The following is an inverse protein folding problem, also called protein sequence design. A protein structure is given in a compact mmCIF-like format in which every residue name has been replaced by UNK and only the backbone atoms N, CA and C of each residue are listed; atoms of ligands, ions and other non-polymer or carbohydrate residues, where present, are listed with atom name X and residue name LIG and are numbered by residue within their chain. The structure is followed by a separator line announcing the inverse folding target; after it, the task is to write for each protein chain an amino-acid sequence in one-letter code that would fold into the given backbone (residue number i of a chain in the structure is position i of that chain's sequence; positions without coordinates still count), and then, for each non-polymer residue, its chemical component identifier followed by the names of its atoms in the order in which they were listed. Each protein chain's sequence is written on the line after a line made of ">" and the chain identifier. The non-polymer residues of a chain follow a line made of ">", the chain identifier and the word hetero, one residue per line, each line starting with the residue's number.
data_IF_072878588872
#
_entry.id   IF_072878588872
#
_cell.length_a   1.000
_cell.length_b   1.000
_cell.length_c   1.000
_cell.angle_alpha   90.00
_cell.angle_beta   90.00
_cell.angle_gamma   90.00
#
_symmetry.space_group_name_H-M   'P 1'
#
loop_
_entity.id
_entity.type
_entity.pdbx_description
1 polymer ?
#
# COMPACT_ATOMS: atom_id res chain seq x y z
N UNK A 1 7.07 38.35 3.44
CA UNK A 1 8.29 37.77 4.14
C UNK A 1 8.73 37.39 2.48
N UNK A 2 9.92 37.22 1.98
CA UNK A 2 10.21 36.54 0.62
C UNK A 2 10.72 35.11 0.59
N UNK A 3 10.39 33.95 0.15
CA UNK A 3 10.38 33.09 -0.13
C UNK A 3 11.86 33.16 -0.92
N UNK A 4 12.81 33.01 0.19
CA UNK A 4 14.38 32.74 -0.45
C UNK A 4 14.63 31.40 -0.74
N UNK A 5 14.93 30.89 -2.19
CA UNK A 5 15.09 30.07 -2.56
C UNK A 5 16.32 29.04 -2.11
N UNK A 6 16.09 27.45 -1.41
CA UNK A 6 16.83 26.83 -0.56
C UNK A 6 18.17 27.02 -1.55
N UNK A 7 19.07 26.72 -0.86
CA UNK A 7 20.82 26.95 -1.31
C UNK A 7 20.86 25.04 -1.66
N UNK A 8 21.30 25.18 -2.61
CA UNK A 8 21.88 23.84 -2.80
C UNK A 8 21.70 22.61 -1.61
N UNK A 9 20.96 21.66 -1.49
CA UNK A 9 20.75 20.99 -0.24
C UNK A 9 21.79 20.10 0.22
N UNK A 10 21.44 20.66 1.45
CA UNK A 10 22.39 20.20 2.49
C UNK A 10 21.95 18.89 2.78
N UNK A 11 22.44 17.44 2.88
CA UNK A 11 21.90 16.45 3.19
C UNK A 11 21.46 16.17 4.12
N UNK A 12 21.95 16.73 5.23
CA UNK A 12 21.42 16.99 6.46
C UNK A 12 20.20 17.72 6.81
N UNK A 13 19.51 18.30 5.95
CA UNK A 13 18.31 19.83 5.70
C UNK A 13 17.50 18.48 5.37
N UNK A 14 17.77 18.21 4.11
CA UNK A 14 16.94 17.15 3.59
C UNK A 14 16.27 16.18 4.45
N UNK A 15 17.18 15.52 5.61
CA UNK A 15 16.94 14.76 6.46
C UNK A 15 15.68 14.96 7.55
N UNK A 16 16.18 16.18 7.74
CA UNK A 16 15.46 16.81 8.88
C UNK A 16 14.17 17.40 8.43
N UNK A 17 13.62 17.48 7.19
CA UNK A 17 12.82 17.70 6.54
C UNK A 17 11.61 16.78 6.31
N UNK A 18 12.37 15.70 6.05
CA UNK A 18 11.53 14.13 5.92
C UNK A 18 11.48 13.67 7.50
N UNK A 19 12.20 13.57 8.35
CA UNK A 19 11.54 13.37 9.43
C UNK A 19 10.45 14.19 10.10
N UNK A 20 10.64 15.26 9.73
CA UNK A 20 9.42 16.44 10.24
C UNK A 20 8.35 15.83 9.51
N UNK A 21 8.24 15.27 7.81
CA UNK A 21 7.15 15.43 7.31
C UNK A 21 6.27 13.56 7.61
N UNK A 22 7.44 13.40 8.07
CA UNK A 22 6.94 11.47 8.49
C UNK A 22 6.25 11.56 9.57
N UNK A 23 6.69 13.00 10.43
CA UNK A 23 6.26 12.87 11.61
C UNK A 23 4.72 13.10 11.86
N UNK A 24 4.19 14.39 10.98
CA UNK A 24 3.43 14.95 10.36
C UNK A 24 2.14 13.67 9.78
N UNK A 25 2.54 12.34 9.20
CA UNK A 25 1.79 11.59 9.12
C UNK A 25 0.98 10.73 10.17
N UNK A 26 1.56 11.11 11.45
CA UNK A 26 1.26 10.35 12.49
C UNK A 26 -0.49 11.45 12.90
N UNK A 27 -1.15 11.96 12.29
CA UNK A 27 -2.04 12.58 12.51
C UNK A 27 -3.22 11.85 12.62
N UNK A 28 -4.36 12.37 13.61
CA UNK A 28 -5.55 11.08 13.78
C UNK A 28 -6.27 12.00 12.90
N UNK A 29 -6.40 12.75 12.32
CA UNK A 29 -7.43 13.21 11.40
C UNK A 29 -7.39 12.93 10.04
N UNK A 30 -8.16 12.44 9.23
CA UNK A 30 -8.03 11.57 8.24
C UNK A 30 -7.58 12.59 6.66
N UNK A 31 -8.09 14.00 6.42
CA UNK A 31 -7.94 15.02 5.93
C UNK A 31 -6.36 15.36 6.04
N UNK A 32 -6.26 16.13 6.75
CA UNK A 32 -4.87 16.11 7.71
C UNK A 32 -3.55 15.43 7.09
N UNK A 33 -4.13 14.17 7.23
CA UNK A 33 -3.29 13.18 6.94
C UNK A 33 -2.99 12.46 5.23
N UNK A 34 -4.73 12.55 4.44
CA UNK A 34 -3.90 13.16 2.94
C UNK A 34 -3.27 14.20 2.88
N UNK A 35 -3.29 15.29 3.19
CA UNK A 35 -2.78 16.20 2.88
C UNK A 35 -1.19 16.40 2.98
N UNK A 36 -0.50 15.91 4.48
CA UNK A 36 0.57 15.35 4.77
C UNK A 36 1.32 14.71 3.96
N UNK A 37 0.53 12.84 3.89
CA UNK A 37 0.81 12.29 2.31
C UNK A 37 0.89 12.54 1.20
N UNK A 38 0.53 13.80 0.64
CA UNK A 38 0.70 14.43 -0.80
C UNK A 38 2.11 15.96 -0.56
N UNK A 39 2.27 16.06 0.74
CA UNK A 39 2.97 17.21 0.59
C UNK A 39 4.58 16.11 0.52
N UNK A 40 4.54 15.15 1.65
CA UNK A 40 5.43 14.47 1.46
C UNK A 40 6.23 13.54 0.14
N UNK A 41 4.91 13.37 -0.47
CA UNK A 41 5.32 13.06 -1.89
C UNK A 41 5.79 13.63 -3.07
N UNK A 42 5.20 15.18 -2.99
CA UNK A 42 5.49 16.20 -4.06
C UNK A 42 6.92 16.54 -3.47
N UNK A 43 7.24 16.35 -2.32
CA UNK A 43 8.53 16.96 -1.99
C UNK A 43 9.76 15.30 -2.16
N UNK A 44 9.04 14.48 -2.12
CA UNK A 44 10.36 13.36 -2.76
C UNK A 44 10.02 13.13 -4.31
N UNK A 45 8.97 13.43 -4.91
CA UNK A 45 8.89 13.67 -6.20
C UNK A 45 9.93 15.24 -6.97
N UNK A 46 10.01 16.29 -6.43
CA UNK A 46 10.73 17.58 -6.46
C UNK A 46 12.44 16.84 -6.37
N UNK A 47 12.43 16.38 -4.88
CA UNK A 47 14.21 15.81 -4.98
C UNK A 47 14.43 14.43 -5.92
N UNK A 48 13.60 13.62 -6.11
CA UNK A 48 13.65 12.62 -7.51
C UNK A 48 13.98 13.25 -8.80
N UNK A 49 13.88 15.13 -8.99
CA UNK A 49 14.30 15.68 -10.25
C UNK A 49 15.77 16.64 -10.00
N UNK A 50 15.86 17.36 -8.73
CA UNK A 50 16.49 18.07 -8.45
C UNK A 50 17.94 17.36 -7.71
N UNK A 51 17.94 15.79 -7.37
CA UNK A 51 19.27 15.56 -6.91
C UNK A 51 19.56 14.06 -7.68
N UNK A 52 20.86 13.96 -7.71
CA UNK A 52 21.45 12.86 -8.38
C UNK A 52 20.90 11.66 -8.04
N UNK A 53 21.36 10.26 -8.77
CA UNK A 53 20.36 9.00 -8.45
C UNK A 53 21.17 8.57 -7.40
N UNK A 54 22.20 8.99 -7.29
CA UNK A 54 22.78 8.16 -5.93
C UNK A 54 22.84 8.83 -4.90
N UNK A 55 22.22 10.20 -4.94
CA UNK A 55 21.90 10.95 -3.87
C UNK A 55 20.01 10.95 -3.03
N UNK A 56 19.96 10.93 -4.35
CA UNK A 56 17.76 10.51 -3.97
C UNK A 56 18.29 8.72 -3.39
N UNK A 57 18.73 7.98 -3.97
CA UNK A 57 18.71 7.05 -3.35
C UNK A 57 19.04 6.54 -1.93
N UNK A 58 20.08 7.70 -1.78
CA UNK A 58 20.77 7.69 0.19
C UNK A 58 19.11 8.15 0.80
N UNK A 59 18.49 9.16 0.23
CA UNK A 59 17.36 9.82 0.50
C UNK A 59 15.81 8.50 0.80
N UNK A 60 16.17 7.97 -0.15
CA UNK A 60 14.84 6.83 -0.13
C UNK A 60 15.52 5.82 0.95
N UNK A 61 16.52 5.45 1.03
CA UNK A 61 17.17 4.42 1.79
C UNK A 61 16.75 4.69 3.20
N UNK A 62 16.71 6.09 3.77
CA UNK A 62 16.18 6.72 4.99
C UNK A 62 14.60 6.84 5.20
N UNK A 63 14.04 7.26 3.98
CA UNK A 63 12.85 7.30 4.27
C UNK A 63 12.09 6.02 4.45
N UNK A 64 12.52 5.11 3.22
CA UNK A 64 11.76 3.67 3.31
C UNK A 64 11.56 3.13 4.79
N UNK A 65 12.51 2.83 5.46
CA UNK A 65 12.71 2.12 7.02
C UNK A 65 11.35 2.79 7.84
N UNK A 66 11.55 4.29 8.10
CA UNK A 66 10.50 5.09 8.33
C UNK A 66 8.99 4.70 8.12
N UNK A 67 8.58 5.18 7.03
CA UNK A 67 7.08 4.52 6.65
C UNK A 67 6.99 3.02 6.84
N UNK A 68 8.20 1.67 7.11
CA UNK A 68 7.90 0.52 7.17
C UNK A 68 7.56 0.60 8.53
N UNK A 69 8.29 1.43 9.40
CA UNK A 69 8.10 1.65 11.21
C UNK A 69 6.85 1.93 11.65
N UNK A 70 6.04 2.99 10.55
CA UNK A 70 4.92 3.38 10.83
C UNK A 70 3.51 1.90 10.41
N UNK A 71 4.37 1.63 9.62
CA UNK A 71 2.95 0.04 9.30
C UNK A 71 3.58 -1.19 10.23
N UNK A 72 4.51 -0.97 11.27
CA UNK A 72 4.83 -1.64 12.34
C UNK A 72 4.29 -1.14 13.60
N UNK A 73 3.68 0.03 13.60
CA UNK A 73 2.75 0.41 14.93
C UNK A 73 1.94 0.27 15.24
N UNK A 74 1.32 -0.03 16.50
CA UNK A 74 0.06 -0.18 17.42
C UNK A 74 -0.78 0.78 16.63
N UNK A 75 -0.61 1.86 16.89
CA UNK A 75 -1.53 2.65 16.14
C UNK A 75 -2.30 3.17 14.97
N UNK A 76 -3.67 2.83 14.87
CA UNK A 76 -3.92 2.89 13.23
C UNK A 76 -3.93 4.06 12.52
N UNK A 77 -3.75 5.09 13.49
CA UNK A 77 -3.63 6.69 12.92
C UNK A 77 -2.20 6.83 12.34
N UNK A 78 -1.11 5.93 12.70
CA UNK A 78 0.24 5.87 12.17
C UNK A 78 0.21 4.98 11.35
N UNK A 79 -0.14 3.85 11.22
CA UNK A 79 -0.71 3.26 9.84
C UNK A 79 -1.26 2.86 8.61
N UNK A 80 -1.85 4.10 8.86
CA UNK A 80 -3.08 4.66 7.82
C UNK A 80 -1.95 5.39 7.32
N UNK A 81 -1.20 6.57 7.97
CA UNK A 81 -0.26 7.60 7.94
C UNK A 81 0.40 6.62 6.92
N UNK A 82 1.18 5.88 7.15
CA UNK A 82 2.30 5.07 6.50
C UNK A 82 1.56 4.18 5.06
N UNK A 83 0.72 3.86 5.08
CA UNK A 83 -0.13 3.46 4.05
C UNK A 83 -0.82 4.24 2.89
N UNK A 84 -1.09 6.03 3.05
CA UNK A 84 -1.25 6.33 2.47
C UNK A 84 -0.12 7.31 1.77
N UNK A 85 1.72 7.59 2.03
CA UNK A 85 1.97 7.67 1.61
C UNK A 85 3.20 6.95 1.03
N UNK A 86 3.01 5.32 0.68
CA UNK A 86 3.20 4.62 0.43
C UNK A 86 2.23 4.53 -0.74
N UNK A 87 1.17 4.41 -0.90
CA UNK A 87 0.28 4.60 -1.72
C UNK A 87 0.62 5.86 -3.18
N UNK A 88 0.73 6.55 -2.28
CA UNK A 88 1.26 8.06 -3.08
C UNK A 88 2.68 7.72 -3.81
N UNK A 89 3.65 7.13 -3.22
CA UNK A 89 5.17 7.19 -3.49
C UNK A 89 4.89 6.00 -4.27
N UNK A 90 3.69 5.11 -4.68
CA UNK A 90 4.00 4.12 -5.93
C UNK A 90 4.22 4.97 -7.40
N UNK A 91 3.36 6.33 -7.82
CA UNK A 91 3.54 6.82 -9.12
C UNK A 91 5.02 7.28 -9.37
N UNK A 92 6.18 7.36 -8.42
CA UNK A 92 7.45 7.74 -8.77
C UNK A 92 8.36 6.98 -8.31
N UNK A 93 8.03 5.30 -8.15
CA UNK A 93 8.50 4.35 -7.53
C UNK A 93 9.59 3.58 -8.71
N UNK A 94 10.55 3.54 -8.88
CA UNK A 94 11.49 2.53 -9.68
C UNK A 94 10.82 0.79 -9.26
N UNK A 95 11.23 -0.25 -9.68
CA UNK A 95 10.88 -1.25 -9.99
C UNK A 95 11.32 -2.02 -8.28
N UNK A 96 12.63 -1.71 -8.09
CA UNK A 96 13.27 -1.84 -6.56
C UNK A 96 12.47 -1.56 -5.72
N UNK A 97 12.03 -0.66 -5.62
CA UNK A 97 11.20 0.19 -4.67
C UNK A 97 9.81 -0.22 -4.80
N UNK A 98 8.97 -0.95 -6.18
CA UNK A 98 7.92 -1.27 -6.50
C UNK A 98 7.85 -3.20 -5.53
N UNK A 99 8.91 -3.76 -5.81
CA UNK A 99 9.91 -4.95 -4.66
C UNK A 99 9.17 -4.79 -3.18
N UNK A 100 9.93 -4.19 -3.11
CA UNK A 100 9.97 -3.57 -1.47
C UNK A 100 8.24 -3.02 -0.48
N UNK A 101 7.94 -1.71 -1.73
CA UNK A 101 6.34 -1.44 -1.36
C UNK A 101 5.26 -2.82 -1.22
N UNK A 102 5.58 -3.84 -2.20
CA UNK A 102 4.72 -5.42 -2.08
C UNK A 102 5.00 -5.90 -1.19
N UNK A 103 6.44 -6.36 -0.30
CA UNK A 103 6.62 -7.02 0.64
C UNK A 103 6.01 -6.38 1.59
N UNK A 104 5.92 -5.02 1.86
CA UNK A 104 5.96 -4.16 3.34
C UNK A 104 4.15 -4.22 3.20
N UNK A 105 3.32 -4.36 2.09
CA UNK A 105 2.45 -4.43 2.37
C UNK A 105 1.63 -5.88 2.21
N UNK A 106 2.45 -6.65 1.80
CA UNK A 106 2.41 -8.01 2.08
C UNK A 106 2.43 -8.66 3.33
N UNK A 107 3.32 -8.28 4.36
CA UNK A 107 4.01 -8.25 5.78
C UNK A 107 2.33 -7.72 6.52
N UNK A 108 2.17 -6.48 6.00
CA UNK A 108 0.95 -5.54 7.06
C UNK A 108 -0.34 -6.73 6.79
N UNK A 109 -0.62 -6.66 5.73
CA UNK A 109 -1.63 -7.63 5.50
C UNK A 109 -1.51 -9.24 6.34
N UNK A 110 -0.87 -9.93 6.39
CA UNK A 110 -0.43 -10.69 7.33
C UNK A 110 -0.54 -10.34 8.92
N UNK A 111 -0.42 -9.20 9.38
CA UNK A 111 -0.27 -8.87 10.81
C UNK A 111 -1.87 -8.89 11.47
N UNK A 112 -1.64 -9.69 12.92
CA UNK A 112 -3.03 -10.01 13.85
C UNK A 112 -3.27 -8.26 14.23
N UNK A 113 -4.07 -8.48 14.48
CA UNK A 113 -5.07 -6.90 14.92
C UNK A 113 -5.30 -5.89 14.12
N UNK A 114 -5.24 -5.91 13.12
CA UNK A 114 -4.98 -4.97 11.94
C UNK A 114 -6.97 -4.56 11.46
N UNK A 115 -6.71 -3.15 11.65
CA UNK A 115 -8.30 -2.45 11.39
C UNK A 115 -8.77 -2.54 10.15
N UNK A 116 -10.14 -2.75 10.17
CA UNK A 116 -10.54 -2.89 8.84
C UNK A 116 -10.29 -1.95 7.47
N UNK A 117 -9.99 -0.68 8.22
CA UNK A 117 -9.86 0.61 7.37
C UNK A 117 -8.07 0.26 6.98
N UNK A 118 -7.61 0.25 7.48
CA UNK A 118 -5.85 0.19 7.32
C UNK A 118 -5.83 -1.00 6.44
N UNK A 119 -6.25 -2.46 6.50
CA UNK A 119 -6.50 -3.38 5.61
C UNK A 119 -7.00 -3.04 4.49
N UNK A 120 -8.42 -2.40 4.12
CA UNK A 120 -8.60 -2.01 2.96
C UNK A 120 -7.57 -1.00 2.17
N UNK A 121 -7.27 0.24 3.30
CA UNK A 121 -6.18 0.99 2.52
C UNK A 121 -4.42 0.40 1.56
N UNK A 122 -4.05 -0.66 2.58
CA UNK A 122 -3.28 -1.77 2.18
C UNK A 122 -3.59 -2.19 1.08
N UNK A 123 -4.99 -3.23 1.19
CA UNK A 123 -5.35 -3.38 -0.45
C UNK A 123 -5.37 -2.66 -1.50
N UNK A 124 -5.85 -1.20 -1.39
CA UNK A 124 -5.88 -0.69 -2.39
C UNK A 124 -4.12 -0.22 -2.83
N UNK A 125 -3.49 -0.03 -2.16
CA UNK A 125 -2.24 0.73 -2.16
C UNK A 125 -1.39 -0.93 -3.34
N UNK A 126 -2.09 -1.92 -3.06
CA UNK A 126 -1.91 -3.33 -4.16
C UNK A 126 -2.31 -3.73 -5.65
N UNK A 127 -3.45 -2.68 -5.16
CA UNK A 127 -4.19 -2.72 -6.62
C UNK A 127 -3.21 -1.34 -7.60
N UNK A 128 -2.83 -0.26 -6.79
CA UNK A 128 -2.08 0.54 -7.58
C UNK A 128 -0.81 0.07 -7.86
N UNK A 129 0.03 -0.85 -6.86
CA UNK A 129 1.26 -1.61 -7.44
C UNK A 129 0.98 -2.76 -9.02
N UNK A 130 -0.61 -2.81 -8.72
CA UNK A 130 -0.85 -3.95 -10.27
C UNK A 130 -1.25 -2.99 -11.39
N UNK A 131 -0.61 -1.29 -11.15
CA UNK A 131 -1.07 -0.21 -12.46
C UNK A 131 -0.20 -0.12 -12.84
N UNK A 132 1.24 -0.23 -11.93
CA UNK A 132 2.49 0.04 -12.25
C UNK A 132 3.30 0.39 -13.37
N UNK A 133 2.70 -0.68 -14.36
CA UNK A 133 3.15 -0.74 -15.59
C UNK A 133 2.73 0.03 -16.54
N UNK A 134 1.68 0.85 -16.23
CA UNK A 134 0.61 1.37 -17.23
C UNK A 134 1.47 3.16 -16.74
N UNK A 135 1.40 2.98 -15.26
CA UNK A 135 1.76 4.70 -14.50
C UNK A 135 3.24 5.40 -14.37
N UNK A 136 4.25 4.14 -14.48
CA UNK A 136 5.49 4.52 -13.75
C UNK A 136 6.56 3.61 -14.83
N UNK A 137 5.65 2.80 -15.50
CA UNK A 137 6.81 2.33 -16.84
C UNK A 137 7.76 0.82 -16.12
N UNK A 138 7.02 0.49 -15.30
CA UNK A 138 7.82 -1.00 -14.62
C UNK A 138 7.43 -2.31 -15.80
N UNK A 139 8.38 -3.09 -15.38
CA UNK A 139 8.20 -4.16 -16.43
C UNK A 139 6.95 -4.66 -16.05
N UNK A 140 6.27 -5.28 -17.18
CA UNK A 140 4.74 -5.81 -17.14
C UNK A 140 4.75 -7.19 -16.64
N UNK A 141 5.95 -7.80 -17.05
CA UNK A 141 6.35 -8.75 -16.60
C UNK A 141 5.55 -9.18 -15.15
N UNK A 142 7.02 -8.49 -14.48
CA UNK A 142 7.25 -8.35 -13.10
C UNK A 142 5.87 -8.09 -12.23
N UNK A 143 4.86 -7.13 -12.78
CA UNK A 143 3.56 -6.93 -12.41
C UNK A 143 2.44 -8.19 -12.60
N UNK A 144 2.73 -8.99 -13.68
CA UNK A 144 1.95 -10.36 -13.79
C UNK A 144 2.94 -11.28 -13.10
N UNK A 145 4.17 -11.16 -12.39
CA UNK A 145 4.05 -12.34 -11.89
C UNK A 145 3.99 -11.73 -10.21
N UNK A 146 4.14 -10.53 -10.07
CA UNK A 146 3.05 -10.06 -9.10
C UNK A 146 1.77 -10.50 -8.54
N UNK A 147 1.06 -10.28 -9.67
CA UNK A 147 -0.37 -10.20 -9.43
C UNK A 147 -0.76 -11.99 -8.98
N UNK A 148 -0.16 -12.59 -10.04
CA UNK A 148 -0.15 -14.23 -9.79
C UNK A 148 0.14 -14.87 -8.46
N UNK A 149 0.95 -14.30 -7.89
CA UNK A 149 1.17 -14.39 -6.27
C UNK A 149 0.20 -13.86 -5.69
N UNK A 150 -0.37 -12.42 -5.68
CA UNK A 150 -0.88 -12.07 -4.35
C UNK A 150 -2.37 -12.82 -4.45
N UNK A 151 -2.73 -13.54 -5.59
CA UNK A 151 -3.73 -14.13 -6.23
C UNK A 151 -4.28 -15.05 -5.35
N UNK A 152 -2.93 -16.02 -5.86
CA UNK A 152 -2.65 -17.75 -5.29
C UNK A 152 -2.72 -17.23 -3.65
N UNK A 153 -1.93 -16.19 -3.01
CA UNK A 153 -2.26 -16.62 -1.78
C UNK A 153 -3.27 -15.82 -1.30
N UNK A 154 -4.08 -14.96 -1.68
CA UNK A 154 -5.34 -14.90 -1.24
C UNK A 154 -6.52 -16.02 -1.74
N UNK A 155 -6.17 -16.66 -2.34
CA UNK A 155 -6.95 -17.89 -2.30
C UNK A 155 -6.62 -19.17 -1.18
N UNK A 156 -4.93 -19.29 -1.04
CA UNK A 156 -5.07 -19.76 0.28
C UNK A 156 -5.70 -19.30 1.72
N UNK A 157 -5.62 -17.93 1.81
CA UNK A 157 -6.38 -17.53 3.52
C UNK A 157 -7.71 -17.90 3.24
N UNK A 158 -8.19 -18.27 2.20
CA UNK A 158 -9.89 -18.48 1.70
C UNK A 158 -9.90 -20.05 2.28
N UNK A 159 -8.67 -20.35 2.53
CA UNK A 159 -9.20 -22.01 2.70
C UNK A 159 -9.17 -23.06 3.74
N UNK A 160 -8.98 -21.54 4.78
CA UNK A 160 -8.17 -22.24 6.69
C UNK A 160 -9.74 -22.80 6.92
N UNK A 161 -9.24 -24.03 8.24
CA UNK A 161 -10.59 -24.83 8.37
C UNK A 161 -11.46 -23.92 9.17
N UNK A 162 -12.50 -24.55 9.67
CA UNK A 162 -13.59 -23.34 9.64
C UNK A 162 -14.15 -22.80 10.60
N UNK A 163 -14.07 -23.04 11.88
CA UNK A 163 -14.73 -22.78 13.10
C UNK A 163 -13.96 -21.65 14.03
N UNK A 164 -12.53 -21.45 13.69
CA UNK A 164 -12.35 -19.86 14.39
C UNK A 164 -12.10 -18.93 13.47
N UNK A 165 -12.57 -19.34 11.97
CA UNK A 165 -12.23 -18.70 10.56
C UNK A 165 -13.87 -17.88 10.09
N UNK A 166 -14.92 -17.28 10.42
CA UNK A 166 -16.03 -17.16 9.86
C UNK A 166 -15.65 -15.15 10.08
N UNK A 167 -14.68 -14.84 10.84
CA UNK A 167 -14.58 -13.35 11.22
C UNK A 167 -13.05 -13.15 11.23
N UNK A 168 -11.96 -14.30 10.55
CA UNK A 168 -10.48 -13.89 10.47
C UNK A 168 -10.38 -12.62 9.87
N UNK A 169 -9.70 -11.68 10.08
CA UNK A 169 -9.15 -10.60 9.26
C UNK A 169 -8.55 -11.00 7.98
N UNK A 170 -7.66 -12.56 8.50
CA UNK A 170 -6.73 -12.94 6.93
C UNK A 170 -7.88 -12.95 5.70
N UNK A 171 -9.23 -13.71 6.31
CA UNK A 171 -10.08 -13.43 5.05
C UNK A 171 -11.11 -12.08 4.70
N UNK A 172 -11.06 -11.60 5.43
CA UNK A 172 -10.72 -10.15 4.89
C UNK A 172 -10.31 -9.09 4.31
N UNK A 173 -8.63 -9.24 4.24
CA UNK A 173 -8.07 -9.29 3.43
C UNK A 173 -7.80 -9.53 2.22
N UNK A 174 -7.80 -10.88 2.39
CA UNK A 174 -7.98 -11.97 1.11
C UNK A 174 -8.93 -11.34 0.19
N UNK A 175 -10.34 -11.07 0.93
CA UNK A 175 -11.47 -10.55 0.14
C UNK A 175 -11.36 -9.39 -0.50
N UNK A 176 -10.59 -8.18 -0.04
CA UNK A 176 -10.23 -6.89 -0.21
C UNK A 176 -8.90 -6.84 -1.09
N UNK A 177 -7.84 -7.84 -1.43
CA UNK A 177 -6.92 -7.75 -2.42
C UNK A 177 -7.79 -8.22 -3.47
N UNK A 178 -7.99 -9.70 -3.22
CA UNK A 178 -8.88 -10.16 -4.97
C UNK A 178 -9.93 -8.85 -5.29
N UNK A 179 -10.32 -8.30 -4.87
CA UNK A 179 -11.23 -7.09 -5.45
C UNK A 179 -10.51 -6.07 -5.60
N UNK A 180 -9.50 -5.25 -5.27
CA UNK A 180 -8.90 -4.51 -5.65
C UNK A 180 -7.61 -4.54 -6.82
N UNK A 181 -7.32 -5.81 -7.17
CA UNK A 181 -6.30 -6.44 -8.01
C UNK A 181 -7.31 -7.05 -9.32
N UNK A 182 -8.74 -7.41 -9.41
CA UNK A 182 -9.89 -7.72 -10.45
C UNK A 182 -9.99 -6.06 -10.58
N UNK A 183 -10.38 -5.00 -9.89
CA UNK A 183 -10.00 -3.95 -10.54
C UNK A 183 -9.26 -3.32 -11.01
N UNK A 184 -8.10 -3.09 -10.84
CA UNK A 184 -7.13 -2.74 -10.87
C UNK A 184 -6.14 -2.92 -12.75
N UNK A 185 -6.06 -4.46 -12.65
CA UNK A 185 -5.41 -5.32 -13.01
C UNK A 185 -6.41 -6.30 -14.13
N UNK A 186 -7.47 -5.93 -14.57
CA UNK A 186 -8.81 -6.99 -14.80
C UNK A 186 -7.93 -8.24 -16.02
N UNK A 187 -6.96 -7.72 -17.12
CA UNK A 187 -6.45 -9.07 -17.94
C UNK A 187 -5.58 -10.01 -17.10
N UNK A 188 -4.99 -9.33 -16.37
CA UNK A 188 -4.21 -10.36 -15.28
C UNK A 188 -5.08 -11.33 -14.59
N UNK A 189 -6.34 -10.80 -14.05
CA UNK A 189 -7.30 -11.61 -13.04
C UNK A 189 -7.88 -12.09 -14.03
N UNK A 190 -8.42 -12.07 -14.88
CA UNK A 190 -8.66 -12.60 -16.12
C UNK A 190 -9.02 -14.61 -16.04
N UNK A 191 -8.10 -15.00 -16.29
CA UNK A 191 -7.43 -16.24 -15.85
C UNK A 191 -8.09 -16.64 -14.06
N UNK A 192 -8.29 -16.45 -13.73
CA UNK A 192 -8.52 -16.47 -11.86
C UNK A 192 -10.41 -16.73 -11.96
N UNK A 193 -10.79 -15.96 -12.99
CA UNK A 193 -12.38 -15.45 -12.77
C UNK A 193 -12.94 -16.70 -12.52
N UNK A 194 -13.07 -17.76 -12.98
CA UNK A 194 -14.05 -18.84 -12.69
C UNK A 194 -13.48 -19.76 -11.04
N UNK A 195 -12.42 -19.48 -10.85
CA UNK A 195 -12.16 -19.83 -9.19
C UNK A 195 -12.78 -18.47 -8.34
N UNK A 196 -12.73 -17.65 -8.86
CA UNK A 196 -13.11 -16.61 -8.09
C UNK A 196 -14.72 -16.09 -7.94
N UNK A 197 -15.55 -16.77 -8.53
CA UNK A 197 -16.86 -16.35 -9.02
C UNK A 197 -17.58 -17.74 -8.00
N UNK A 198 -16.82 -19.13 -8.07
CA UNK A 198 -17.13 -20.47 -7.40
C UNK A 198 -16.58 -19.99 -5.83
N UNK A 199 -15.68 -18.92 -5.90
CA UNK A 199 -15.23 -18.86 -4.04
C UNK A 199 -16.38 -18.00 -3.60
N UNK A 200 -16.38 -16.89 -4.08
CA UNK A 200 -17.32 -15.63 -4.13
C UNK A 200 -19.08 -16.30 -3.81
N UNK A 201 -18.89 -17.28 -4.74
CA UNK A 201 -20.52 -17.75 -4.53
C UNK A 201 -20.50 -18.46 -3.38
N UNK A 202 -19.40 -19.67 -3.24
CA UNK A 202 -19.63 -19.67 -1.55
C UNK A 202 -19.44 -19.10 -0.66
N UNK A 203 -18.82 -17.90 -0.60
CA UNK A 203 -18.14 -17.10 0.66
C UNK A 203 -19.31 -15.82 -0.01
N UNK A 204 -20.17 -15.56 -0.67
CA UNK A 204 -21.14 -14.35 -0.50
C UNK A 204 -22.52 -15.02 -0.01
N UNK A 205 -22.39 -16.38 0.28
CA UNK A 205 -23.72 -17.02 0.82
C UNK A 205 -23.47 -16.75 2.58
N UNK A 206 -22.41 -17.03 2.75
CA UNK A 206 -21.52 -16.50 4.31
C UNK A 206 -21.36 -15.57 4.26
N UNK A 207 -20.92 -14.23 3.83
CA UNK A 207 -20.37 -12.94 4.07
C UNK A 207 -21.74 -11.75 3.92
N UNK A 208 -22.53 -11.93 2.74
CA UNK A 208 -23.57 -11.15 1.97
C UNK A 208 -24.82 -11.16 2.96
N UNK A 209 -24.70 -12.78 4.08
CA UNK A 209 -25.64 -13.04 4.97
C UNK A 209 -25.38 -12.31 6.32
N UNK A 210 -23.92 -11.72 6.76
CA UNK A 210 -23.97 -10.79 7.64
C UNK A 210 -23.83 -9.45 7.33
N UNK A 211 -23.56 -8.87 5.97
CA UNK A 211 -23.36 -7.49 5.61
C UNK A 211 -25.02 -6.89 5.24
N UNK A 212 -26.26 -8.10 5.23
CA UNK A 212 -27.36 -7.26 5.43
C UNK A 212 -28.24 -7.02 6.20
N UNK A 213 -27.16 -7.41 7.54
CA UNK A 213 -27.92 -7.56 8.99
C UNK A 213 -27.12 -6.21 9.64
N UNK A 214 -26.45 -5.04 9.47
CA UNK A 214 -25.82 -4.01 10.34
C UNK A 214 -26.58 -2.39 9.05
N UNK A 215 -27.40 -2.56 8.38
CA UNK A 215 -28.12 -1.57 8.19
C UNK A 215 -29.45 -1.46 8.83
#
# INVERSE_FOLDING_TARGET
>A
MQFQAPSKGDPQHVETLLAQLVKRLKTRDAALRQQCAKELYLFVATLSRQLSAETYTKVLQQLTPQLYALLQSTHDSEQLGGLAAIDLLIDCANEDQIIRFANYLRNFLAQPNTSRTALLAASKALGHLATANTTNGVSGTLVAAFVDFEVKRAFEWLQGERQEAIFSQRRLAACFVLRELAQSAPTLFHPWGDVWWLKCCIYAIDIFGAVILVE
#
